data_IF_577246247050
#
_entry.id   IF_577246247050
#
_cell.length_a   1.000
_cell.length_b   1.000
_cell.length_c   1.000
_cell.angle_alpha   90.00
_cell.angle_beta   90.00
_cell.angle_gamma   90.00
#
_symmetry.space_group_name_H-M   'P 1'
#
loop_
_entity.id
_entity.type
_entity.pdbx_description
1 polymer ?
#
# COMPACT_ATOMS: atom_id res chain seq x y z
N UNK A 1 -1.75 -7.26 -15.22
CA UNK A 1 -2.18 -7.44 -13.85
C UNK A 1 -1.75 -8.22 -13.45
N UNK A 2 -0.73 -9.25 -13.53
CA UNK A 2 -0.17 -9.76 -12.44
C UNK A 2 1.35 -9.63 -11.72
N UNK A 3 2.48 -8.78 -12.81
CA UNK A 3 3.55 -8.19 -12.36
C UNK A 3 2.90 -7.59 -10.96
N UNK A 4 1.50 -6.50 -11.20
CA UNK A 4 1.67 -5.77 -9.78
C UNK A 4 1.28 -6.58 -8.48
N UNK A 5 0.63 -7.77 -8.53
CA UNK A 5 0.60 -8.73 -7.68
C UNK A 5 1.50 -9.41 -7.16
N UNK A 6 2.47 -9.54 -7.79
CA UNK A 6 4.01 -10.25 -7.94
C UNK A 6 4.69 -9.42 -6.68
N UNK A 7 4.60 -8.03 -6.92
CA UNK A 7 5.49 -7.07 -6.41
C UNK A 7 5.15 -6.53 -5.10
N UNK A 8 3.49 -6.55 -5.48
CA UNK A 8 2.73 -6.16 -3.84
C UNK A 8 3.12 -7.87 -2.80
N UNK A 9 3.40 -9.12 -3.46
CA UNK A 9 3.44 -10.06 -2.18
C UNK A 9 5.15 -9.86 -2.42
N UNK A 10 5.83 -10.28 -3.31
CA UNK A 10 7.16 -10.08 -2.74
C UNK A 10 7.72 -9.01 -1.59
N UNK A 11 6.69 -7.48 -1.73
CA UNK A 11 6.84 -6.64 -0.63
C UNK A 11 6.43 -6.88 0.48
N UNK A 12 5.44 -8.01 0.86
CA UNK A 12 4.66 -8.70 2.11
C UNK A 12 5.72 -9.84 2.69
N UNK A 13 6.52 -10.55 1.81
CA UNK A 13 7.32 -11.17 2.33
C UNK A 13 8.64 -10.48 2.68
N UNK A 14 9.03 -9.69 2.26
CA UNK A 14 9.94 -8.50 3.09
C UNK A 14 9.69 -8.06 4.08
N UNK A 15 8.50 -7.77 4.39
CA UNK A 15 7.86 -7.01 5.34
C UNK A 15 8.32 -8.04 6.58
N UNK A 16 7.58 -9.29 6.35
CA UNK A 16 7.62 -10.11 7.36
C UNK A 16 8.68 -10.70 7.51
N UNK A 17 9.75 -11.08 6.92
CA UNK A 17 11.28 -11.04 7.16
C UNK A 17 12.21 -10.33 7.99
N UNK A 18 11.91 -8.98 7.60
CA UNK A 18 12.32 -7.66 8.10
C UNK A 18 11.68 -7.63 9.67
N UNK A 19 10.20 -7.95 9.82
CA UNK A 19 9.73 -7.77 11.25
C UNK A 19 10.18 -8.88 11.82
N UNK A 20 10.25 -9.78 11.36
CA UNK A 20 11.31 -11.12 11.83
C UNK A 20 12.57 -11.25 12.52
N UNK A 21 13.18 -10.17 11.77
CA UNK A 21 14.68 -9.80 12.17
C UNK A 21 14.59 -9.19 12.79
N UNK A 22 13.55 -7.74 12.75
CA UNK A 22 13.69 -7.02 13.80
C UNK A 22 13.11 -7.44 15.13
N UNK A 23 12.14 -8.26 15.39
CA UNK A 23 11.37 -8.63 16.38
C UNK A 23 12.31 -9.82 17.28
N UNK A 24 12.83 -10.67 16.62
CA UNK A 24 13.50 -11.94 17.21
C UNK A 24 15.13 -11.74 17.34
N UNK A 25 15.91 -11.07 16.12
CA UNK A 25 17.49 -10.81 15.89
C UNK A 25 17.99 -9.33 16.83
N UNK A 26 17.25 -8.58 16.76
CA UNK A 26 18.28 -6.83 16.88
C UNK A 26 18.28 -6.15 18.14
N UNK A 27 19.17 -6.19 18.45
CA UNK A 27 19.54 -4.59 18.97
C UNK A 27 20.27 -3.59 18.20
N UNK A 28 20.04 -4.09 16.55
CA UNK A 28 20.14 -3.08 15.83
C UNK A 28 19.30 -2.18 15.30
N UNK A 29 19.49 -0.71 15.68
CA UNK A 29 18.48 0.34 15.37
C UNK A 29 17.91 0.39 13.51
N UNK A 30 18.50 -0.15 12.98
CA UNK A 30 18.70 0.19 11.35
C UNK A 30 17.94 -0.83 10.96
N UNK A 31 17.76 -2.43 11.12
CA UNK A 31 16.29 -3.05 11.16
C UNK A 31 15.05 -2.73 11.20
N UNK A 32 15.06 -2.20 12.88
CA UNK A 32 13.65 -1.73 13.41
C UNK A 32 13.35 0.01 12.25
N UNK A 33 14.43 0.77 11.67
CA UNK A 33 14.27 1.57 11.20
C UNK A 33 13.84 1.51 9.89
N UNK A 34 14.30 0.45 8.94
CA UNK A 34 13.82 -0.24 7.69
C UNK A 34 12.60 -0.81 7.40
N UNK A 35 12.22 -1.57 8.91
CA UNK A 35 11.01 -2.21 9.03
C UNK A 35 9.77 -1.25 9.07
N UNK A 36 10.27 -0.04 9.59
CA UNK A 36 8.86 0.95 9.86
C UNK A 36 9.09 1.74 9.21
N UNK A 37 10.35 2.17 7.88
CA UNK A 37 10.00 2.93 6.83
C UNK A 37 8.68 1.94 5.67
N UNK A 38 9.33 0.31 5.73
CA UNK A 38 8.63 -0.36 5.03
C UNK A 38 6.99 -0.65 4.96
N UNK A 39 6.72 -0.68 6.48
CA UNK A 39 5.59 -0.38 6.85
C UNK A 39 4.73 0.64 6.80
N UNK A 40 5.55 2.17 6.54
CA UNK A 40 5.08 3.39 6.80
C UNK A 40 4.71 3.30 4.52
N UNK A 41 5.39 2.66 4.22
CA UNK A 41 4.42 2.53 2.73
C UNK A 41 3.56 2.24 1.96
N UNK A 42 3.48 0.46 2.80
CA UNK A 42 2.27 0.02 2.79
C UNK A 42 1.41 0.86 3.34
N UNK A 43 1.09 1.41 4.14
CA UNK A 43 0.00 1.65 5.12
C UNK A 43 -0.53 3.17 4.33
N UNK A 44 0.67 3.70 4.09
CA UNK A 44 0.14 5.01 3.49
C UNK A 44 -0.29 4.64 1.54
N UNK A 45 0.35 3.65 1.07
CA UNK A 45 -0.65 3.26 -0.15
C UNK A 45 -1.71 2.82 0.38
N UNK A 46 -2.22 1.89 1.11
CA UNK A 46 -3.30 1.58 1.76
C UNK A 46 -4.33 2.71 1.97
N UNK A 47 -4.05 3.81 2.50
CA UNK A 47 -4.67 5.11 3.06
C UNK A 47 -5.01 5.37 2.17
N UNK A 48 -4.00 5.65 1.18
CA UNK A 48 -4.46 6.41 -0.52
C UNK A 48 -5.24 6.01 -0.70
N UNK A 49 -5.41 4.40 -0.98
CA UNK A 49 -6.16 3.72 -1.87
C UNK A 49 -7.68 3.57 -1.41
N UNK A 50 -7.64 4.07 -0.12
CA UNK A 50 -8.80 3.26 1.13
C UNK A 50 -9.76 5.37 0.91
N UNK A 51 -8.84 6.51 0.67
CA UNK A 51 -8.91 7.94 0.44
C UNK A 51 -9.38 7.67 -0.38
N UNK A 52 -9.28 7.59 -1.86
CA UNK A 52 -10.03 7.66 -3.03
C UNK A 52 -11.05 6.72 -3.21
N UNK A 53 -11.27 5.89 -2.54
CA UNK A 53 -12.41 5.10 -2.19
C UNK A 53 -13.49 5.87 -1.29
N UNK A 54 -13.18 6.49 -0.23
CA UNK A 54 -14.08 7.40 0.80
C UNK A 54 -14.46 8.72 0.29
N UNK A 55 -13.18 8.89 -0.29
CA UNK A 55 -13.49 10.84 -0.57
C UNK A 55 -13.93 10.27 -2.34
N UNK A 56 -14.87 9.32 -2.83
CA UNK A 56 -15.25 9.84 -4.30
C UNK A 56 -15.33 11.13 -4.81
N UNK A 57 -14.23 11.66 -5.70
CA UNK A 57 -13.99 12.07 -6.65
C UNK A 57 -15.26 12.27 -7.46
N UNK A 58 -15.84 13.64 -7.17
CA UNK A 58 -17.23 13.63 -7.52
C UNK A 58 -16.93 13.81 -9.30
N UNK A 59 -16.02 13.90 -10.11
CA UNK A 59 -15.43 14.09 -11.47
C UNK A 59 -15.91 12.53 -12.26
N UNK A 60 -15.76 11.73 -11.32
CA UNK A 60 -16.87 9.68 -11.68
C UNK A 60 -18.05 9.83 -11.94
N UNK A 61 -18.33 10.71 -11.46
CA UNK A 61 -20.05 10.24 -11.66
C UNK A 61 -20.45 11.25 -12.97
N UNK A 62 -20.19 12.39 -13.30
CA UNK A 62 -20.44 12.96 -14.54
C UNK A 62 -20.22 13.01 -15.71
N UNK A 63 -19.11 11.76 -16.13
CA UNK A 63 -18.89 11.40 -17.26
C UNK A 63 -19.42 9.94 -17.84
N UNK A 64 -19.50 9.57 -16.48
CA UNK A 64 -21.24 8.57 -17.07
C UNK A 64 -22.39 8.53 -17.52
N UNK A 65 -22.98 10.06 -16.64
CA UNK A 65 -23.66 10.47 -16.59
C UNK A 65 -24.38 11.16 -18.56
N UNK A 66 -23.68 11.92 -19.22
CA UNK A 66 -23.45 12.47 -20.13
C UNK A 66 -23.45 11.30 -21.49
N UNK A 67 -22.61 9.83 -20.79
CA UNK A 67 -22.84 9.07 -22.08
C UNK A 67 -23.65 8.61 -21.97
N UNK A 68 -24.92 8.93 -21.26
CA UNK A 68 -26.28 7.89 -20.88
C UNK A 68 -27.46 8.66 -21.45
N UNK A 69 -27.16 10.43 -21.71
CA UNK A 69 -27.78 11.10 -22.69
C UNK A 69 -27.67 11.08 -23.94
N UNK A 70 -26.24 10.53 -24.71
CA UNK A 70 -26.18 10.77 -26.04
C UNK A 70 -26.98 8.88 -27.00
#
# INVERSE_FOLDING_TARGET
MFAKFAFLLFFIIAEIALGIYSLAMSESLMAKFLFFLLSAIIVCALVMKLSNHLLPDDDRREKNLKRKTE
#
